data_IF_146156196911
#
_entry.id   IF_146156196911
#
_cell.length_a   1.000
_cell.length_b   1.000
_cell.length_c   1.000
_cell.angle_alpha   90.00
_cell.angle_beta   90.00
_cell.angle_gamma   90.00
#
_symmetry.space_group_name_H-M   'P 1'
#
loop_
_entity.id
_entity.type
_entity.pdbx_description
1 polymer ?
#
# COMPACT_ATOMS: atom_id res chain seq x y z
N UNK A 1 -45.97 44.36 14.23
CA UNK A 1 -45.64 44.59 12.87
C UNK A 1 -44.41 44.26 12.58
N UNK A 2 -43.86 43.54 12.39
CA UNK A 2 -43.30 42.41 11.44
C UNK A 2 -42.32 42.65 10.12
N UNK A 3 -40.89 43.07 10.05
CA UNK A 3 -39.94 42.42 9.11
C UNK A 3 -39.19 41.99 9.84
N UNK A 4 -38.67 40.93 9.75
CA UNK A 4 -39.23 39.77 8.73
C UNK A 4 -37.41 39.81 7.85
N UNK A 5 -37.07 38.24 8.10
CA UNK A 5 -35.86 37.99 7.50
C UNK A 5 -34.64 38.27 6.95
N UNK A 6 -33.76 38.47 8.54
CA UNK A 6 -32.48 38.15 8.46
C UNK A 6 -32.63 36.62 9.09
N UNK A 7 -33.26 35.50 7.96
CA UNK A 7 -33.55 34.26 8.36
C UNK A 7 -31.79 34.10 7.84
N UNK A 8 -30.96 33.91 9.03
CA UNK A 8 -29.73 33.10 9.38
C UNK A 8 -29.58 31.99 8.12
N UNK A 9 -29.03 32.25 6.58
CA UNK A 9 -28.55 31.14 5.97
C UNK A 9 -27.39 30.88 6.85
N UNK A 10 -27.59 29.83 7.74
CA UNK A 10 -26.68 29.13 8.14
C UNK A 10 -26.72 28.17 6.42
N UNK A 11 -25.79 28.65 5.59
CA UNK A 11 -24.74 27.96 4.51
C UNK A 11 -24.92 26.36 5.36
N UNK A 12 -25.24 25.22 4.73
CA UNK A 12 -25.05 24.08 5.92
C UNK A 12 -23.31 23.98 5.17
N UNK A 13 -22.35 23.98 5.87
CA UNK A 13 -21.43 24.04 5.66
C UNK A 13 -20.84 22.78 5.94
N UNK A 14 -21.42 22.49 4.30
CA UNK A 14 -20.42 21.02 4.45
C UNK A 14 -19.40 20.62 5.46
N UNK A 15 -19.42 19.28 6.15
CA UNK A 15 -18.17 19.60 7.08
C UNK A 15 -16.96 19.67 6.11
N UNK A 16 -15.96 20.93 6.18
CA UNK A 16 -14.57 20.71 5.74
C UNK A 16 -14.07 19.30 6.58
N UNK A 17 -13.90 18.30 5.48
CA UNK A 17 -13.41 17.03 6.02
C UNK A 17 -11.82 17.31 5.89
N UNK A 18 -10.92 17.24 7.27
CA UNK A 18 -9.96 17.71 7.39
C UNK A 18 -8.94 16.17 7.21
N UNK A 19 -7.76 16.84 6.31
CA UNK A 19 -7.00 15.49 5.82
C UNK A 19 -6.39 15.11 6.71
N UNK A 20 -6.19 15.28 8.19
CA UNK A 20 -5.76 14.84 9.22
C UNK A 20 -6.68 13.84 9.83
N UNK A 21 -8.02 13.60 9.78
CA UNK A 21 -9.17 12.64 9.82
C UNK A 21 -8.43 11.29 8.45
N UNK A 22 -8.43 11.86 7.42
CA UNK A 22 -8.10 10.36 6.81
C UNK A 22 -6.86 10.03 6.76
N UNK A 23 -5.71 10.85 7.38
CA UNK A 23 -4.22 9.89 7.65
C UNK A 23 -4.91 9.45 9.20
N UNK A 24 -5.11 10.01 10.35
CA UNK A 24 -5.89 9.39 11.43
C UNK A 24 -5.96 8.39 10.99
N UNK A 25 -7.58 8.02 10.29
CA UNK A 25 -8.05 6.34 9.95
C UNK A 25 -7.12 5.67 9.40
N UNK A 26 -6.36 5.98 8.27
CA UNK A 26 -5.55 5.20 7.38
C UNK A 26 -3.85 4.31 8.32
N UNK A 27 -4.06 5.25 9.36
CA UNK A 27 -2.90 5.09 10.85
C UNK A 27 -3.69 4.02 11.53
N UNK A 28 -4.73 4.19 11.77
CA UNK A 28 -5.77 3.41 12.97
C UNK A 28 -5.97 2.07 12.49
N UNK A 29 -6.12 2.27 10.44
CA UNK A 29 -5.84 0.73 10.13
C UNK A 29 -5.16 -0.39 10.02
N UNK A 30 -4.37 0.94 9.81
CA UNK A 30 -2.95 0.22 9.29
C UNK A 30 -2.20 -0.79 11.38
N UNK A 31 -2.65 0.08 11.68
CA UNK A 31 -1.94 -0.90 13.19
C UNK A 31 -3.25 -1.49 13.32
N UNK A 32 -4.64 -1.66 13.27
CA UNK A 32 -5.40 -2.81 13.44
C UNK A 32 -4.91 -3.94 12.56
N UNK A 33 -4.69 -3.78 11.38
CA UNK A 33 -4.28 -5.13 10.20
C UNK A 33 -3.23 -5.49 10.86
N UNK A 34 -2.27 -4.77 11.01
CA UNK A 34 -0.87 -5.74 12.09
C UNK A 34 -0.96 -6.45 12.83
N UNK A 35 -1.91 -5.59 14.19
CA UNK A 35 -2.39 -5.98 15.16
C UNK A 35 -3.18 -7.92 14.92
N UNK A 36 -3.98 -7.05 14.37
CA UNK A 36 -5.13 -8.71 13.68
C UNK A 36 -4.10 -10.31 12.85
N UNK A 37 -2.86 -9.78 12.12
CA UNK A 37 -2.18 -10.25 11.58
C UNK A 37 -1.20 -10.87 12.12
N UNK A 38 -0.65 -10.53 12.79
CA UNK A 38 0.18 -10.75 14.70
C UNK A 38 -0.53 -12.11 15.51
N UNK A 39 -1.77 -11.76 15.78
CA UNK A 39 -2.86 -12.48 16.01
C UNK A 39 -3.34 -13.74 15.97
N UNK A 40 -3.11 -13.57 14.18
CA UNK A 40 -3.35 -14.48 13.61
C UNK A 40 -2.42 -15.68 12.80
N UNK A 41 -1.27 -14.80 13.02
CA UNK A 41 -0.07 -16.12 12.49
C UNK A 41 0.82 -15.89 13.63
N UNK A 42 0.54 -16.70 14.78
CA UNK A 42 1.04 -17.10 15.79
C UNK A 42 2.91 -17.10 15.94
N UNK A 43 3.21 -18.08 14.97
CA UNK A 43 4.85 -17.97 14.42
C UNK A 43 5.69 -16.90 13.61
N UNK A 44 4.95 -16.12 13.58
CA UNK A 44 5.57 -15.13 12.43
C UNK A 44 6.50 -13.93 13.08
N UNK A 45 6.67 -13.96 14.14
CA UNK A 45 7.32 -13.36 15.47
C UNK A 45 8.98 -13.93 15.42
N UNK A 46 8.42 -15.57 15.72
CA UNK A 46 9.71 -16.12 15.83
C UNK A 46 10.72 -16.22 14.51
N UNK A 47 9.55 -16.19 13.10
CA UNK A 47 10.23 -16.35 11.72
C UNK A 47 10.95 -15.48 11.62
N UNK A 48 10.43 -14.01 12.09
CA UNK A 48 11.39 -12.74 11.98
C UNK A 48 11.87 -12.68 12.86
N UNK A 49 12.54 -13.08 13.78
CA UNK A 49 13.49 -13.33 15.01
C UNK A 49 14.75 -14.20 14.03
N UNK A 50 14.42 -14.92 13.47
CA UNK A 50 15.24 -15.80 12.87
C UNK A 50 15.58 -15.30 11.38
N UNK A 51 15.04 -14.28 11.12
CA UNK A 51 14.96 -13.83 9.48
C UNK A 51 16.91 -13.58 9.34
N UNK A 52 17.55 -12.71 10.46
CA UNK A 52 18.58 -12.78 10.05
C UNK A 52 19.37 -13.50 9.76
N UNK A 53 19.20 -15.30 10.65
CA UNK A 53 20.05 -15.79 10.40
C UNK A 53 19.98 -16.69 9.54
N UNK A 54 19.03 -16.83 8.45
CA UNK A 54 19.16 -17.86 7.40
C UNK A 54 19.84 -16.92 6.26
N UNK A 55 20.35 -15.63 5.98
CA UNK A 55 21.37 -15.13 5.01
C UNK A 55 22.35 -15.49 4.69
N UNK A 56 22.97 -16.02 3.93
CA UNK A 56 24.34 -16.32 3.48
C UNK A 56 24.50 -15.91 1.97
N UNK A 57 25.65 -15.74 1.50
CA UNK A 57 26.01 -15.33 0.25
C UNK A 57 25.98 -16.63 -0.78
N UNK A 58 24.84 -16.53 -1.61
CA UNK A 58 24.42 -17.43 -2.35
C UNK A 58 24.70 -16.87 -4.09
N UNK A 59 25.37 -18.20 -5.05
CA UNK A 59 25.32 -17.43 -6.20
C UNK A 59 23.68 -17.76 -6.66
N UNK A 60 23.67 -16.55 -7.60
CA UNK A 60 22.02 -16.19 -8.31
C UNK A 60 21.95 -16.96 -9.61
N UNK A 61 20.66 -18.05 -9.37
CA UNK A 61 20.32 -19.19 -10.60
C UNK A 61 20.91 -18.86 -11.47
N UNK A 62 21.71 -19.52 -12.89
CA UNK A 62 21.84 -18.77 -14.04
C UNK A 62 22.72 -17.53 -14.15
N UNK A 63 23.07 -16.87 -13.45
CA UNK A 63 23.87 -16.45 -13.66
C UNK A 63 25.43 -16.32 -12.88
N UNK A 64 26.27 -15.78 -12.98
CA UNK A 64 27.67 -15.95 -11.84
C UNK A 64 27.66 -14.81 -11.08
N UNK A 65 26.89 -14.21 -11.02
CA UNK A 65 26.77 -13.08 -9.78
C UNK A 65 26.14 -13.62 -8.40
N UNK A 66 27.00 -13.13 -7.29
CA UNK A 66 26.72 -13.77 -5.13
C UNK A 66 25.89 -12.70 -5.13
N UNK A 67 25.49 -12.80 -4.41
CA UNK A 67 24.47 -12.00 -3.93
C UNK A 67 23.85 -12.75 -1.94
N UNK A 68 23.75 -11.73 -1.40
CA UNK A 68 22.95 -12.50 0.35
C UNK A 68 21.75 -12.22 -0.25
N UNK A 69 21.29 -13.89 0.04
CA UNK A 69 19.76 -14.46 -0.51
C UNK A 69 19.81 -15.38 1.12
N UNK A 70 18.64 -15.93 1.04
CA UNK A 70 18.40 -16.83 2.67
C UNK A 70 18.66 -18.23 1.60
N UNK A 71 19.15 -18.84 2.33
CA UNK A 71 19.76 -20.43 2.20
C UNK A 71 18.21 -21.00 1.36
N UNK A 72 17.25 -20.80 2.54
CA UNK A 72 15.95 -21.68 2.23
C UNK A 72 14.86 -20.35 1.69
N UNK A 73 14.85 -20.08 0.71
CA UNK A 73 13.48 -18.66 0.65
C UNK A 73 12.29 -19.32 1.17
N UNK A 74 12.13 -21.07 1.65
CA UNK A 74 10.56 -21.28 1.89
C UNK A 74 10.45 -21.05 3.00
N UNK A 75 11.25 -20.91 3.92
CA UNK A 75 11.49 -20.20 5.69
C UNK A 75 10.94 -19.09 5.55
N UNK A 76 10.40 -18.72 4.35
CA UNK A 76 10.06 -16.81 4.82
C UNK A 76 9.04 -17.19 4.21
N UNK A 77 8.28 -18.35 3.97
CA UNK A 77 6.51 -18.14 3.53
C UNK A 77 5.43 -17.66 4.25
N UNK A 78 5.95 -17.72 5.91
CA UNK A 78 4.77 -17.10 6.75
C UNK A 78 4.86 -15.63 6.80
N UNK A 79 6.34 -14.65 6.34
CA UNK A 79 6.51 -13.36 6.49
C UNK A 79 5.84 -13.52 5.03
N UNK A 80 5.85 -13.87 3.81
CA UNK A 80 5.28 -13.07 2.88
C UNK A 80 3.96 -13.55 2.97
N UNK A 81 3.46 -14.53 3.64
CA UNK A 81 2.27 -14.42 3.92
C UNK A 81 1.23 -13.35 4.54
N UNK A 82 1.92 -12.83 5.58
CA UNK A 82 1.69 -11.87 6.74
C UNK A 82 1.80 -10.40 5.43
N UNK A 83 2.44 -10.41 4.65
CA UNK A 83 2.89 -9.14 4.06
C UNK A 83 1.84 -9.09 2.76
N UNK A 84 1.35 -10.41 2.42
CA UNK A 84 0.19 -10.35 1.19
C UNK A 84 -0.83 -10.17 2.44
N UNK A 85 -1.56 -10.50 3.27
CA UNK A 85 -2.62 -10.65 4.06
C UNK A 85 -2.86 -8.91 3.97
N UNK A 86 -1.46 -8.03 5.16
CA UNK A 86 -1.08 -6.66 4.95
C UNK A 86 -1.25 -6.25 3.65
N UNK A 87 -0.23 -6.91 3.03
CA UNK A 87 -1.07 -5.67 1.32
C UNK A 87 -2.31 -5.32 0.59
N UNK A 88 -3.17 -6.91 0.84
CA UNK A 88 -4.66 -7.03 0.15
C UNK A 88 -5.46 -6.41 1.18
N UNK A 89 -5.20 -6.29 2.51
CA UNK A 89 -6.08 -5.50 3.76
C UNK A 89 -6.05 -3.80 3.52
N UNK A 90 -4.59 -3.39 3.54
CA UNK A 90 -4.57 -2.51 3.51
C UNK A 90 -4.81 -1.56 2.21
N UNK A 91 -4.82 -2.00 1.08
CA UNK A 91 -5.01 -1.95 -0.09
C UNK A 91 -6.58 -1.50 0.04
N UNK A 92 -7.21 -2.59 0.45
CA UNK A 92 -8.76 -2.10 0.83
C UNK A 92 -8.98 -0.81 0.98
N UNK A 93 -8.23 -0.49 2.20
CA UNK A 93 -8.74 0.48 3.31
C UNK A 93 -8.33 1.55 2.39
N UNK A 94 -7.21 1.65 1.41
CA UNK A 94 -7.00 2.72 0.33
C UNK A 94 -8.00 2.75 -0.35
N UNK A 95 -8.48 1.88 -1.01
CA UNK A 95 -9.80 1.87 -2.18
C UNK A 95 -11.01 2.89 -1.13
N UNK A 96 -11.03 2.21 -0.21
CA UNK A 96 -12.28 3.09 0.92
C UNK A 96 -12.22 4.79 0.97
N UNK A 97 -10.71 4.61 1.27
CA UNK A 97 -9.95 6.22 1.39
C UNK A 97 -10.43 7.10 0.34
N UNK A 98 -9.73 6.63 -0.82
CA UNK A 98 -9.47 6.80 -2.35
C UNK A 98 -11.08 7.52 -2.82
N UNK A 99 -12.28 6.85 -2.48
CA UNK A 99 -13.71 6.76 -2.71
C UNK A 99 -14.11 7.96 -1.51
N UNK A 100 -13.40 7.79 -0.69
CA UNK A 100 -14.49 9.05 0.57
C UNK A 100 -13.56 10.50 0.15
N UNK A 101 -12.29 10.26 -0.81
CA UNK A 101 -11.61 11.76 -1.10
C UNK A 101 -12.16 12.32 -1.94
N UNK A 102 -12.87 11.55 -2.62
CA UNK A 102 -13.51 11.88 -4.16
C UNK A 102 -14.86 12.52 -3.62
N UNK A 103 -15.53 11.82 -2.75
CA UNK A 103 -16.72 12.13 -2.01
C UNK A 103 -16.44 13.61 -1.32
N UNK A 104 -15.38 13.86 -0.72
CA UNK A 104 -15.11 15.10 0.50
C UNK A 104 -14.43 15.70 -0.59
N UNK A 105 -14.44 15.95 -2.03
CA UNK A 105 -13.59 16.90 -2.76
C UNK A 105 -12.13 17.44 -2.39
N UNK A 106 -11.30 16.24 -1.67
CA UNK A 106 -9.99 16.78 -1.48
C UNK A 106 -8.97 16.79 -2.28
N UNK A 107 -8.08 17.90 -2.36
CA UNK A 107 -6.86 18.01 -3.01
C UNK A 107 -6.70 17.22 -3.90
N UNK A 108 -6.59 17.36 -5.33
CA UNK A 108 -5.87 15.81 -5.91
C UNK A 108 -4.32 15.40 -6.05
N UNK A 109 -3.59 16.37 -5.09
CA UNK A 109 -2.32 16.21 -4.77
C UNK A 109 -2.52 14.85 -3.39
N UNK A 110 -3.24 14.85 -2.81
CA UNK A 110 -3.46 13.78 -2.26
C UNK A 110 -4.39 12.54 -2.75
N UNK A 111 -5.52 12.53 -3.25
CA UNK A 111 -6.17 11.87 -4.40
C UNK A 111 -5.00 10.62 -5.45
N UNK A 112 -4.09 11.42 -5.42
CA UNK A 112 -3.12 10.89 -6.55
C UNK A 112 -2.25 10.00 -5.50
N UNK A 113 -1.69 10.25 -4.38
CA UNK A 113 -1.31 10.02 -3.66
C UNK A 113 -1.92 8.60 -2.88
N UNK A 114 -3.15 8.82 -2.54
CA UNK A 114 -4.28 7.38 -2.18
C UNK A 114 -4.22 6.50 -3.19
N UNK A 115 -4.13 6.90 -4.67
CA UNK A 115 -4.34 5.97 -5.90
C UNK A 115 -2.94 5.49 -6.04
N UNK A 116 -1.65 5.85 -5.58
CA UNK A 116 -0.78 5.58 -6.21
C UNK A 116 0.23 4.02 -5.02
N UNK A 117 -0.88 4.63 -4.03
CA UNK A 117 -0.54 3.41 -2.45
C UNK A 117 -1.65 2.99 -2.96
N UNK A 118 -2.59 2.79 -3.06
CA UNK A 118 -3.37 1.84 -3.70
C UNK A 118 -3.02 0.65 -4.21
N UNK A 119 -2.22 1.19 -5.57
CA UNK A 119 -2.22 0.26 -6.80
C UNK A 119 -0.46 -0.56 -6.17
N UNK A 120 0.28 0.22 -5.19
CA UNK A 120 1.63 -0.42 -4.66
C UNK A 120 0.95 -1.42 -3.66
N UNK A 121 -0.62 -1.29 -2.66
CA UNK A 121 -0.24 -2.04 -1.89
C UNK A 121 -1.03 -2.97 -1.99
N UNK A 122 -1.92 -3.38 -3.35
CA UNK A 122 -2.94 -4.26 -3.98
C UNK A 122 -2.15 -5.06 -4.78
N UNK A 123 -1.08 -4.08 -6.00
CA UNK A 123 -0.13 -5.18 -6.58
C UNK A 123 1.38 -5.90 -5.75
N UNK A 124 1.51 -5.35 -4.57
CA UNK A 124 2.45 -5.95 -3.38
C UNK A 124 1.77 -7.24 -3.35
N UNK A 125 0.20 -7.25 -2.92
CA UNK A 125 -0.48 -8.37 -2.43
C UNK A 125 -0.62 -9.45 -3.38
N UNK A 126 -0.77 -8.63 -4.90
CA UNK A 126 -0.71 -9.62 -5.73
C UNK A 126 0.52 -10.90 -6.14
N UNK A 127 1.68 -9.73 -6.34
CA UNK A 127 2.90 -10.07 -6.89
C UNK A 127 3.69 -11.25 -5.09
N UNK A 128 2.93 -10.79 -3.51
CA UNK A 128 3.43 -11.92 -3.07
C UNK A 128 2.66 -12.83 -2.78
N UNK A 129 1.07 -13.11 -3.31
CA UNK A 129 0.52 -14.28 -3.86
C UNK A 129 0.73 -15.12 -5.00
N UNK A 130 1.59 -14.67 -5.85
CA UNK A 130 2.10 -15.42 -7.32
C UNK A 130 3.49 -15.92 -6.35
N UNK A 131 4.49 -15.49 -5.29
CA UNK A 131 5.52 -15.97 -4.63
C UNK A 131 5.04 -17.29 -4.01
N UNK A 132 3.86 -17.22 -3.49
CA UNK A 132 3.40 -18.38 -2.22
C UNK A 132 2.34 -19.11 -3.19
N UNK A 133 2.13 -18.57 -4.49
CA UNK A 133 1.31 -19.94 -5.44
C UNK A 133 2.29 -21.51 -5.99
N UNK A 134 3.84 -21.10 -5.65
CA UNK A 134 4.58 -22.19 -6.31
C UNK A 134 5.60 -22.27 -4.79
N UNK A 135 6.37 -23.20 -4.78
CA UNK A 135 7.54 -23.66 -4.09
C UNK A 135 8.41 -22.28 -4.32
N UNK A 136 9.01 -21.67 -3.01
CA UNK A 136 9.36 -21.04 -2.81
C UNK A 136 11.36 -20.87 -3.09
N UNK A 137 11.42 -20.94 -4.02
CA UNK A 137 13.35 -21.41 -5.04
C UNK A 137 13.67 -20.07 -4.45
N UNK A 138 14.82 -20.07 -4.89
CA UNK A 138 15.76 -18.85 -4.74
C UNK A 138 15.39 -17.73 -6.19
N UNK A 139 15.21 -18.61 -6.98
CA UNK A 139 15.04 -17.91 -8.36
C UNK A 139 13.70 -17.17 -8.26
N UNK A 140 12.48 -17.71 -7.48
CA UNK A 140 11.72 -17.06 -7.55
C UNK A 140 11.41 -15.88 -6.52
N UNK A 141 12.48 -15.66 -5.30
CA UNK A 141 12.93 -15.05 -4.21
C UNK A 141 13.08 -13.83 -5.12
N UNK A 142 14.48 -14.03 -5.99
CA UNK A 142 15.17 -12.81 -6.77
C UNK A 142 13.96 -12.38 -7.84
N UNK A 143 13.16 -13.27 -8.65
CA UNK A 143 11.98 -12.69 -9.41
C UNK A 143 10.85 -11.97 -8.40
N UNK A 144 10.92 -12.12 -7.22
CA UNK A 144 9.77 -11.09 -6.10
C UNK A 144 10.51 -9.72 -6.54
N UNK A 145 12.11 -9.91 -5.54
CA UNK A 145 12.39 -8.66 -5.58
C UNK A 145 12.21 -7.40 -6.62
N UNK A 146 12.52 -8.47 -7.94
CA UNK A 146 12.68 -7.54 -8.97
C UNK A 146 11.40 -6.74 -9.63
N UNK A 147 10.63 -8.05 -9.48
CA UNK A 147 9.03 -7.25 -9.67
C UNK A 147 8.24 -6.52 -8.55
N UNK A 148 8.81 -6.60 -7.69
CA UNK A 148 8.51 -5.71 -6.37
C UNK A 148 9.05 -3.76 -6.71
N UNK A 149 10.51 -3.68 -7.22
CA UNK A 149 11.29 -2.76 -7.78
C UNK A 149 10.65 -2.25 -8.76
N UNK A 150 10.24 -3.22 -9.95
CA UNK A 150 9.22 -2.69 -10.57
C UNK A 150 7.92 -1.95 -10.54
N UNK A 151 7.23 -2.60 -9.73
CA UNK A 151 6.24 -1.99 -9.28
C UNK A 151 5.86 -0.63 -8.20
N UNK A 152 7.13 -0.43 -7.56
CA UNK A 152 7.72 0.52 -7.24
C UNK A 152 7.75 2.23 -8.54
N UNK A 153 8.28 1.63 -9.50
CA UNK A 153 8.67 2.42 -10.38
C UNK A 153 6.69 2.46 -10.73
N UNK A 154 6.41 1.27 -11.09
CA UNK A 154 5.04 1.89 -11.45
C UNK A 154 3.85 3.02 -10.71
N UNK A 155 3.80 2.73 -9.52
CA UNK A 155 3.13 3.78 -8.72
C UNK A 155 3.80 4.84 -8.62
N UNK A 156 4.96 5.09 -8.49
CA UNK A 156 5.69 6.66 -9.09
C UNK A 156 5.05 7.12 -10.28
N UNK A 157 4.75 6.18 -11.64
CA UNK A 157 4.48 6.94 -12.69
C UNK A 157 3.31 7.26 -12.85
N UNK A 158 2.26 6.29 -12.27
CA UNK A 158 1.19 6.63 -11.95
C UNK A 158 0.81 7.82 -11.32
N UNK A 159 1.33 8.28 -9.89
CA UNK A 159 1.08 9.28 -9.24
C UNK A 159 1.21 10.66 -10.12
N UNK A 160 2.86 10.27 -11.05
CA UNK A 160 3.43 11.68 -11.86
C UNK A 160 1.91 11.83 -12.72
N UNK A 161 1.89 10.71 -13.74
CA UNK A 161 0.26 10.75 -14.87
C UNK A 161 -0.08 11.74 -14.04
N UNK A 162 -1.13 11.26 -12.92
CA UNK A 162 -2.28 11.74 -12.31
C UNK A 162 -2.01 13.17 -12.16
N UNK A 163 -0.87 13.32 -11.69
CA UNK A 163 -1.09 15.22 -11.29
C UNK A 163 -0.57 15.78 -12.30
N UNK A 164 -0.46 14.96 -13.54
CA UNK A 164 0.58 15.85 -14.69
C UNK A 164 -0.97 16.19 -15.43
N UNK A 165 -1.83 14.88 -15.62
CA UNK A 165 -3.37 15.32 -16.35
C UNK A 165 -3.91 16.69 -15.68
N UNK A 166 -4.50 16.71 -14.55
CA UNK A 166 -4.70 17.47 -13.86
C UNK A 166 -3.96 18.70 -13.81
N UNK A 167 -3.02 18.82 -13.72
CA UNK A 167 -2.24 20.42 -13.59
C UNK A 167 -3.17 21.10 -15.11
N UNK A 168 -2.63 20.23 -16.12
CA UNK A 168 -2.98 20.64 -17.73
C UNK A 168 -4.32 20.72 -17.90
N UNK A 169 -5.49 20.24 -17.28
CA UNK A 169 -6.74 20.42 -17.14
C UNK A 169 -6.81 21.75 -16.71
N UNK A 170 -6.29 21.73 -15.48
CA UNK A 170 -6.39 23.43 -14.57
C UNK A 170 -5.66 24.73 -15.46
N UNK A 171 -5.03 24.48 -16.49
CA UNK A 171 -4.24 25.17 -16.76
C UNK A 171 -4.85 25.81 -18.33
N UNK A 172 -5.94 24.91 -18.63
CA UNK A 172 -6.44 25.31 -20.22
C UNK A 172 -8.33 25.53 -19.82
N UNK A 173 -8.69 25.95 -18.59
CA UNK A 173 -9.92 26.50 -18.22
C UNK A 173 -9.38 27.89 -17.71
#
# INVERSE_FOLDING_TARGET
MSSGEEKSRDKLSMPVWDENLFSAISIGAFFTIIGAIFLSLPNLLDEILLFPKIFRIVKIPNTDLWFIAPVNPEALSIVYLALMWFSLLFGSVQAFILALRYLANSPVKKKAETLSNLIFWLGLGYISSLLLSKPVTLTEYFIFWARFLMLLGVALIVRAIFLLIYERYYRMV
#
